data_IF_647630219274
#
_entry.id   IF_647630219274
#
_cell.length_a   1.000
_cell.length_b   1.000
_cell.length_c   1.000
_cell.angle_alpha   90.00
_cell.angle_beta   90.00
_cell.angle_gamma   90.00
#
_symmetry.space_group_name_H-M   'P 1'
#
loop_
_entity.id
_entity.type
_entity.pdbx_description
1 polymer ?
#
# COMPACT_ATOMS: atom_id res chain seq x y z
N UNK A 1 5.43 -3.67 12.73
CA UNK A 1 5.90 -3.24 11.63
C UNK A 1 5.24 -3.07 10.36
N UNK A 2 3.93 -3.78 10.71
CA UNK A 2 2.48 -4.17 9.65
C UNK A 2 1.56 -4.06 10.45
N UNK A 3 0.35 -4.28 9.27
CA UNK A 3 -0.92 -4.11 9.58
C UNK A 3 -1.15 -4.62 8.08
N UNK A 4 -2.72 -5.51 8.93
CA UNK A 4 -3.17 -5.91 7.76
C UNK A 4 -4.84 -6.32 8.67
N UNK A 5 -5.91 -6.17 6.95
CA UNK A 5 -7.25 -6.47 7.34
C UNK A 5 -8.03 -6.94 6.05
N UNK A 6 -8.94 -7.70 6.87
CA UNK A 6 -10.09 -8.18 5.54
C UNK A 6 -10.97 -6.63 5.37
N UNK A 7 -11.03 -6.34 3.75
CA UNK A 7 -11.77 -5.20 3.72
C UNK A 7 -13.12 -5.23 3.43
N UNK A 8 -14.01 -6.37 3.63
CA UNK A 8 -15.09 -6.35 3.95
C UNK A 8 -15.55 -7.82 4.40
N UNK A 9 -16.45 -8.03 5.20
CA UNK A 9 -16.96 -9.18 5.43
C UNK A 9 -18.06 -9.66 4.01
N UNK A 10 -17.79 -10.60 3.50
CA UNK A 10 -18.93 -11.03 2.69
C UNK A 10 -19.44 -11.78 1.68
N UNK A 11 -19.90 -11.56 0.89
CA UNK A 11 -20.03 -12.18 0.01
C UNK A 11 -19.34 -12.66 -1.22
N UNK A 12 -19.04 -13.46 -0.55
CA UNK A 12 -17.70 -14.84 -1.22
C UNK A 12 -17.83 -14.96 -2.82
N UNK A 13 -19.33 -14.76 -3.15
CA UNK A 13 -20.00 -15.25 -4.41
C UNK A 13 -19.85 -14.30 -5.93
N UNK A 14 -19.38 -13.11 -5.22
CA UNK A 14 -18.95 -12.12 -5.90
C UNK A 14 -17.42 -12.04 -6.51
N UNK A 15 -16.43 -12.37 -5.71
CA UNK A 15 -15.26 -12.50 -5.47
C UNK A 15 -14.52 -12.91 -6.99
N UNK A 16 -14.91 -13.76 -6.99
CA UNK A 16 -14.27 -14.13 -8.45
C UNK A 16 -14.26 -13.49 -9.37
N UNK A 17 -15.37 -12.50 -9.50
CA UNK A 17 -15.54 -11.71 -10.65
C UNK A 17 -15.16 -10.36 -10.29
N UNK A 18 -14.58 -9.87 -8.54
CA UNK A 18 -14.08 -9.02 -8.57
C UNK A 18 -12.84 -8.18 -8.79
N UNK A 19 -11.86 -9.39 -8.72
CA UNK A 19 -10.32 -8.78 -9.06
C UNK A 19 -10.03 -8.04 -10.84
N UNK A 20 -10.92 -8.82 -11.20
CA UNK A 20 -11.02 -8.36 -12.80
C UNK A 20 -11.32 -6.71 -12.73
N UNK A 21 -13.02 -6.88 -12.05
CA UNK A 21 -13.64 -6.04 -11.88
C UNK A 21 -12.87 -4.43 -11.34
N UNK A 22 -11.53 -4.76 -10.43
CA UNK A 22 -11.02 -3.96 -9.47
C UNK A 22 -9.92 -3.32 -10.20
N UNK A 23 -9.33 -4.23 -10.87
CA UNK A 23 -8.52 -3.71 -12.03
C UNK A 23 -8.79 -2.57 -13.29
N UNK A 24 -9.94 -2.87 -13.34
CA UNK A 24 -10.60 -2.46 -14.67
C UNK A 24 -11.10 -0.92 -13.95
N UNK A 25 -11.62 -0.93 -12.39
CA UNK A 25 -12.19 0.43 -12.07
C UNK A 25 -10.62 0.99 -11.51
N UNK A 26 -9.55 0.40 -10.75
CA UNK A 26 -8.25 1.40 -10.41
C UNK A 26 -7.89 2.17 -11.60
N UNK A 27 -8.16 3.52 -11.53
CA UNK A 27 -7.20 4.79 -12.14
C UNK A 27 -5.74 4.47 -11.89
N UNK A 28 -5.12 3.63 -12.35
CA UNK A 28 -3.44 3.62 -12.62
C UNK A 28 -2.68 4.91 -12.70
N UNK A 29 -3.47 5.33 -13.85
CA UNK A 29 -2.48 6.74 -13.58
C UNK A 29 -2.39 7.91 -12.43
N UNK A 30 -4.05 7.72 -12.03
CA UNK A 30 -4.13 8.46 -10.57
C UNK A 30 -3.08 7.77 -9.34
N UNK A 31 -3.31 6.46 -8.80
CA UNK A 31 -2.17 5.95 -8.53
C UNK A 31 -0.78 6.22 -8.35
N UNK A 32 -0.31 6.26 -9.95
CA UNK A 32 0.89 6.56 -9.95
C UNK A 32 1.17 7.83 -10.04
N UNK A 33 0.36 9.14 -10.06
CA UNK A 33 0.74 10.15 -9.67
C UNK A 33 1.03 10.51 -8.57
N UNK A 34 -0.48 10.02 -7.55
CA UNK A 34 -0.94 10.32 -5.92
C UNK A 34 0.87 9.71 -5.70
N UNK A 35 1.47 8.70 -6.27
CA UNK A 35 2.72 7.80 -5.59
C UNK A 35 3.68 9.24 -5.64
N UNK A 36 4.01 9.82 -6.95
CA UNK A 36 4.56 10.51 -7.04
C UNK A 36 4.78 11.97 -6.33
N UNK A 37 3.77 12.45 -6.09
CA UNK A 37 3.27 13.69 -5.29
C UNK A 37 3.37 12.98 -3.67
N UNK A 38 3.03 11.88 -3.60
CA UNK A 38 3.57 11.64 -1.95
C UNK A 38 5.11 11.24 -1.98
N UNK A 39 6.01 11.05 -2.70
CA UNK A 39 7.31 10.59 -2.62
C UNK A 39 8.12 12.01 -3.09
N UNK A 40 6.82 13.37 -3.27
CA UNK A 40 8.38 14.12 -3.25
C UNK A 40 8.59 14.99 -1.30
N UNK A 41 7.37 14.62 -0.60
CA UNK A 41 7.80 15.25 0.53
C UNK A 41 8.40 14.41 1.45
N UNK A 42 8.95 12.97 1.31
CA UNK A 42 10.01 12.39 1.60
C UNK A 42 11.05 11.61 0.47
N UNK A 43 12.03 10.74 1.46
CA UNK A 43 13.17 9.76 0.78
C UNK A 43 12.57 8.57 0.86
N UNK A 44 11.66 8.44 1.30
CA UNK A 44 10.90 6.57 1.49
C UNK A 44 10.28 6.52 -0.21
N UNK A 45 10.30 5.19 -0.26
CA UNK A 45 9.50 4.75 -1.29
C UNK A 45 8.00 3.57 -0.99
N UNK A 46 7.50 4.42 -1.86
CA UNK A 46 5.83 3.74 -1.94
C UNK A 46 5.71 2.84 -3.06
N UNK A 47 5.45 1.80 -2.95
CA UNK A 47 4.66 0.60 -3.90
C UNK A 47 3.50 0.10 -3.38
N UNK A 48 2.62 -0.36 -4.29
CA UNK A 48 1.11 -0.65 -4.56
C UNK A 48 1.38 -2.21 -5.15
N UNK A 49 0.83 -3.21 -4.68
CA UNK A 49 0.78 -4.64 -5.66
C UNK A 49 -0.46 -5.02 -5.60
N UNK A 50 -1.02 -5.30 -6.56
CA UNK A 50 -2.43 -5.80 -6.75
C UNK A 50 -2.17 -7.19 -7.11
N UNK A 51 -2.39 -8.51 -6.00
CA UNK A 51 -2.57 -9.35 -6.43
C UNK A 51 -3.90 -10.30 -7.05
N UNK A 52 -4.02 -10.74 -8.20
CA UNK A 52 -4.95 -11.30 -9.28
C UNK A 52 -5.75 -12.77 -8.09
N UNK A 53 -4.68 -13.29 -7.07
CA UNK A 53 -4.59 -14.43 -6.42
C UNK A 53 -5.72 -14.67 -5.32
N UNK A 54 -6.04 -15.69 -4.93
CA UNK A 54 -7.07 -16.05 -4.13
C UNK A 54 -5.82 -15.76 -2.54
N UNK A 55 -5.54 -15.11 -1.75
CA UNK A 55 -4.50 -14.46 -0.83
C UNK A 55 -5.47 -14.60 0.62
N UNK A 56 -5.27 -16.53 1.53
CA UNK A 56 -5.90 -16.18 3.19
C UNK A 56 -4.89 -15.44 3.80
N UNK A 57 -3.90 -14.90 3.84
CA UNK A 57 -2.87 -14.37 4.55
C UNK A 57 -2.33 -13.41 3.63
N UNK A 58 -2.96 -12.21 3.71
CA UNK A 58 -2.61 -10.60 2.51
C UNK A 58 -1.08 -10.43 3.76
N UNK A 59 -1.20 -10.44 4.88
CA UNK A 59 0.09 -9.99 5.24
C UNK A 59 1.33 -10.79 5.34
N UNK A 60 0.94 -12.16 5.51
CA UNK A 60 2.13 -13.24 5.25
C UNK A 60 2.88 -12.94 3.86
N UNK A 61 1.85 -12.81 2.41
CA UNK A 61 2.04 -12.54 1.17
C UNK A 61 2.75 -10.97 0.91
N UNK A 62 2.41 -10.12 1.62
CA UNK A 62 2.81 -8.79 1.71
C UNK A 62 4.58 -8.66 2.11
N UNK A 63 4.48 -9.61 3.10
CA UNK A 63 5.81 -9.58 3.49
C UNK A 63 6.78 -10.48 2.81
N UNK A 64 6.80 -11.51 2.30
CA UNK A 64 6.94 -12.16 1.04
C UNK A 64 7.33 -11.71 -0.01
N UNK A 65 6.46 -10.82 -0.50
CA UNK A 65 6.42 -9.33 -1.86
C UNK A 65 7.77 -8.39 -1.46
N UNK A 66 7.61 -8.17 -0.23
CA UNK A 66 8.37 -7.01 0.02
C UNK A 66 10.11 -7.52 0.17
N UNK A 67 10.38 -8.70 0.61
CA UNK A 67 11.51 -9.73 0.45
C UNK A 67 11.86 -9.51 -0.90
N UNK A 68 10.77 -10.37 -1.75
CA UNK A 68 11.72 -10.52 -3.13
C UNK A 68 11.85 -9.63 -3.94
N UNK A 69 10.76 -8.06 -3.99
CA UNK A 69 11.20 -7.00 -4.55
C UNK A 69 12.72 -6.25 -3.89
N UNK A 70 13.04 -6.98 -2.45
CA UNK A 70 14.49 -6.04 -2.38
C UNK A 70 14.25 -4.77 -1.40
N UNK A 71 13.19 -4.56 -1.14
CA UNK A 71 12.53 -3.49 -0.35
C UNK A 71 12.74 -2.97 0.50
N UNK A 72 13.48 -4.28 1.20
CA UNK A 72 14.60 -4.26 2.74
C UNK A 72 15.53 -3.98 2.79
N UNK A 73 16.16 -3.35 1.57
CA UNK A 73 17.78 -3.21 0.69
C UNK A 73 18.26 -1.31 0.72
N UNK A 74 17.13 -0.66 1.14
CA UNK A 74 17.36 0.69 1.11
C UNK A 74 18.01 1.15 2.27
N UNK A 75 19.02 1.93 1.70
CA UNK A 75 19.90 2.98 3.36
C UNK A 75 19.11 3.08 4.46
N UNK A 76 17.80 3.32 4.43
CA UNK A 76 17.18 3.97 5.17
C UNK A 76 16.18 3.27 5.99
N UNK A 77 16.03 1.96 5.15
CA UNK A 77 15.31 0.80 5.27
C UNK A 77 13.59 1.66 5.64
N UNK A 78 13.13 2.36 4.66
CA UNK A 78 11.61 3.38 4.79
C UNK A 78 11.19 3.07 3.60
N UNK A 79 11.03 1.93 3.07
CA UNK A 79 9.67 1.87 2.07
C UNK A 79 8.55 1.10 2.52
N UNK A 80 7.49 1.17 1.77
CA UNK A 80 6.33 1.26 2.21
C UNK A 80 5.80 0.08 1.34
N UNK A 81 5.41 -1.17 1.18
CA UNK A 81 4.19 -1.89 0.37
C UNK A 81 2.77 -1.22 0.59
N UNK A 82 2.12 -1.01 0.14
CA UNK A 82 0.92 -1.64 0.63
C UNK A 82 0.30 -2.85 -0.54
N UNK A 83 -0.12 -4.06 0.16
CA UNK A 83 -0.83 -5.07 -0.92
C UNK A 83 -2.19 -5.04 -0.98
N UNK A 84 -2.82 -5.15 -2.11
CA UNK A 84 -4.25 -5.69 -2.18
C UNK A 84 -4.51 -6.91 -2.71
N UNK A 85 -5.00 -7.84 -2.27
CA UNK A 85 -5.85 -8.78 -2.41
C UNK A 85 -7.60 -8.86 -2.98
N UNK A 86 -8.16 -8.36 -4.17
CA UNK A 86 -9.26 -8.30 -3.98
C UNK A 86 -10.12 -9.22 -3.68
N UNK A 87 -9.75 -10.57 -4.73
CA UNK A 87 -10.70 -11.63 -4.54
C UNK A 87 -10.75 -12.26 -3.03
N UNK A 88 -9.67 -12.21 -1.96
CA UNK A 88 -9.86 -12.50 -1.16
C UNK A 88 -10.68 -11.39 0.30
N UNK A 89 -10.88 -10.57 -0.05
CA UNK A 89 -11.56 -9.29 0.46
C UNK A 89 -9.78 -8.28 1.58
N UNK A 90 -8.95 -8.44 1.06
CA UNK A 90 -7.52 -8.88 2.40
C UNK A 90 -6.77 -7.90 1.48
N UNK A 91 -6.46 -7.14 2.35
CA UNK A 91 -4.99 -6.16 2.50
C UNK A 91 -4.23 -5.98 3.24
N UNK A 92 -3.17 -5.27 3.01
CA UNK A 92 -2.08 -5.34 3.91
C UNK A 92 -0.99 -4.27 3.61
N UNK A 93 0.03 -3.79 4.52
CA UNK A 93 0.36 -2.60 4.25
C UNK A 93 1.81 -2.87 5.51
N UNK A 94 2.51 -3.09 4.68
CA UNK A 94 4.28 -3.61 5.11
C UNK A 94 5.05 -2.26 4.89
N UNK A 95 5.69 -1.96 6.28
CA UNK A 95 6.73 -1.14 5.81
C UNK A 95 8.41 -1.90 6.55
N UNK A 96 9.35 -0.96 6.01
CA UNK A 96 11.04 -1.54 6.50
C UNK A 96 10.80 -1.51 7.52
N UNK A 97 11.71 -2.24 8.56
CA UNK A 97 11.92 -1.66 10.18
C UNK A 97 11.87 0.03 10.29
N UNK A 98 12.91 0.70 9.43
CA UNK A 98 13.17 2.29 9.38
C UNK A 98 11.88 2.69 9.85
N UNK A 99 10.72 2.33 8.98
CA UNK A 99 9.54 2.85 9.42
C UNK A 99 8.86 2.67 10.83
N UNK A 100 9.23 1.79 11.28
CA UNK A 100 8.74 0.78 12.42
C UNK A 100 9.30 1.58 13.36
N UNK A 101 10.40 1.70 13.25
CA UNK A 101 10.98 2.60 14.60
C UNK A 101 11.28 4.11 14.41
N UNK A 102 10.70 4.50 13.61
CA UNK A 102 10.13 6.24 14.02
C UNK A 102 8.70 6.55 13.81
N UNK A 103 8.15 5.74 13.07
CA UNK A 103 6.84 6.21 13.07
C UNK A 103 5.64 5.63 13.97
N UNK A 104 6.22 3.83 14.75
CA UNK A 104 5.47 3.80 15.75
C UNK A 104 4.73 2.55 15.31
N UNK A 105 3.61 1.66 16.44
CA UNK A 105 2.71 0.99 15.74
C UNK A 105 1.45 1.96 15.36
N UNK A 106 1.35 3.30 15.67
CA UNK A 106 -0.06 3.69 15.16
C UNK A 106 -0.14 4.29 13.95
N UNK A 107 1.36 3.95 13.18
CA UNK A 107 1.05 4.52 11.64
C UNK A 107 0.31 2.97 11.11
N UNK A 108 0.71 1.77 11.09
CA UNK A 108 0.17 1.02 10.36
C UNK A 108 -1.75 1.25 10.74
N UNK A 109 -2.22 1.74 11.68
CA UNK A 109 -3.09 1.52 12.41
C UNK A 109 -4.34 2.91 11.59
N UNK A 110 -3.32 3.83 11.11
CA UNK A 110 -3.71 4.86 10.41
C UNK A 110 -4.22 4.58 8.83
N UNK A 111 -3.44 3.86 8.59
CA UNK A 111 -3.11 3.60 7.21
C UNK A 111 -4.19 2.76 7.14
N UNK A 112 -4.47 1.80 7.61
CA UNK A 112 -5.62 0.59 7.46
C UNK A 112 -6.70 1.15 7.62
N UNK A 113 -7.27 2.31 8.36
CA UNK A 113 -8.14 2.95 8.84
C UNK A 113 -8.79 3.73 7.67
N UNK A 114 -7.97 4.45 7.12
CA UNK A 114 -7.58 5.19 6.01
C UNK A 114 -8.49 4.89 5.09
N UNK A 115 -7.71 2.97 4.33
CA UNK A 115 -8.49 2.15 3.29
C UNK A 115 -9.67 1.53 3.49
N UNK A 116 -9.93 1.18 4.77
CA UNK A 116 -10.98 0.05 5.21
C UNK A 116 -12.21 0.92 4.62
N UNK A 117 -12.88 1.15 4.68
CA UNK A 117 -14.11 1.94 4.77
C UNK A 117 -14.35 1.96 3.05
N UNK A 118 -13.74 3.11 2.05
CA UNK A 118 -13.35 2.93 1.44
C UNK A 118 -13.42 1.69 0.36
N UNK A 119 -12.77 0.46 0.50
CA UNK A 119 -12.33 -0.49 0.13
C UNK A 119 -14.12 -1.43 0.57
N UNK A 120 -14.59 -1.09 1.60
CA UNK A 120 -15.56 -1.74 1.75
C UNK A 120 -17.10 -1.29 0.88
N UNK A 121 -16.80 0.11 0.44
CA UNK A 121 -17.52 0.41 -0.17
C UNK A 121 -17.67 0.51 -1.84
N UNK A 122 -16.59 -0.63 -2.32
CA UNK A 122 -16.07 -0.54 -3.36
C UNK A 122 -15.23 0.73 -4.70
N UNK A 123 -14.80 1.97 -3.52
CA UNK A 123 -14.17 2.60 -3.59
C UNK A 123 -12.85 2.50 -3.76
N UNK A 124 -11.95 1.37 -5.45
CA UNK A 124 -10.78 1.08 -4.85
C UNK A 124 -9.86 1.92 -5.20
N UNK A 125 -10.11 3.19 -6.12
CA UNK A 125 -9.20 4.31 -6.67
C UNK A 125 -8.79 5.06 -5.32
N UNK A 126 -10.00 5.57 -4.92
CA UNK A 126 -10.17 6.49 -3.56
C UNK A 126 -9.46 5.36 -2.54
N UNK A 127 -9.51 4.60 -2.35
CA UNK A 127 -9.21 3.86 -0.94
C UNK A 127 -7.55 3.70 -1.05
N UNK A 128 -6.92 3.34 -2.39
CA UNK A 128 -5.32 3.57 -2.64
C UNK A 128 -4.80 4.93 -2.60
N UNK A 129 -5.73 6.07 -3.17
CA UNK A 129 -5.48 7.25 -3.19
C UNK A 129 -5.31 7.54 -1.69
N UNK A 130 -6.25 7.50 -0.42
CA UNK A 130 -5.85 8.12 0.61
C UNK A 130 -4.98 6.82 1.54
N UNK A 131 -4.88 5.66 1.07
CA UNK A 131 -3.83 5.16 1.96
C UNK A 131 -2.23 5.51 1.43
N UNK A 132 -2.08 5.66 0.45
CA UNK A 132 -0.67 6.40 -0.20
C UNK A 132 -0.25 7.93 0.40
N UNK A 133 -1.79 8.53 0.30
CA UNK A 133 -1.42 9.96 1.09
C UNK A 133 -1.05 10.10 2.59
N UNK A 134 -1.73 9.06 3.31
CA UNK A 134 -1.56 8.97 4.67
C UNK A 134 -0.22 8.27 4.59
N UNK A 135 0.49 7.74 3.62
CA UNK A 135 1.67 6.96 4.07
C UNK A 135 2.71 8.40 3.86
N UNK A 136 2.56 8.56 2.62
CA UNK A 136 3.14 9.90 2.29
C UNK A 136 3.36 10.94 3.41
N UNK A 137 2.01 11.10 4.34
CA UNK A 137 1.86 12.42 4.89
C UNK A 137 3.10 11.77 6.51
N UNK A 138 2.97 10.60 6.58
CA UNK A 138 3.24 10.02 7.66
C UNK A 138 5.08 9.73 7.52
N UNK A 139 5.54 9.54 6.40
CA UNK A 139 6.75 9.01 6.04
C UNK A 139 7.40 10.59 5.92
N UNK A 140 6.68 11.43 5.22
CA UNK A 140 6.98 12.93 5.31
C UNK A 140 7.75 13.88 6.90
N UNK A 141 6.78 12.94 7.56
CA UNK A 141 7.07 13.88 8.95
C UNK A 141 8.17 12.77 9.60
N UNK A 142 9.00 12.00 8.99
CA UNK A 142 10.20 11.59 10.23
C UNK A 142 11.16 11.10 8.96
N UNK A 143 11.07 10.92 7.22
CA UNK A 143 11.91 10.85 6.36
C UNK A 143 11.85 12.32 5.75
N UNK A 144 11.48 13.19 5.91
CA UNK A 144 11.33 14.48 5.22
C UNK A 144 12.58 14.34 3.77
N UNK A 145 12.07 14.70 2.87
CA UNK A 145 12.58 15.10 1.40
C UNK A 145 14.34 15.94 1.74
N UNK A 146 15.64 14.97 1.06
CA UNK A 146 16.51 15.32 1.56
C UNK A 146 16.95 16.52 0.38
N UNK A 147 16.53 16.93 0.08
CA UNK A 147 16.58 17.95 -1.34
C UNK A 147 15.64 17.86 -2.69
N UNK A 148 16.49 18.68 -3.58
CA UNK A 148 15.96 18.48 -5.15
C UNK A 148 16.48 17.23 -5.89
N UNK A 149 15.70 16.82 -6.73
CA UNK A 149 16.10 16.16 -7.56
C UNK A 149 15.56 14.44 -7.10
N UNK A 150 14.86 14.25 -6.27
CA UNK A 150 14.23 12.58 -6.20
C UNK A 150 13.53 12.49 -7.35
N UNK A 151 13.64 11.40 -7.73
CA UNK A 151 12.68 10.54 -9.06
C UNK A 151 11.83 10.04 -8.16
N UNK A 152 10.93 9.93 -8.58
CA UNK A 152 9.56 9.10 -7.73
C UNK A 152 10.02 7.71 -8.45
N UNK A 153 10.27 6.82 -7.37
CA UNK A 153 10.72 5.18 -7.60
C UNK A 153 9.93 4.77 -7.71
N UNK A 154 8.63 4.49 -6.38
CA UNK A 154 7.84 4.10 -6.11
C UNK A 154 7.31 3.22 -7.58
N UNK A 155 6.12 2.70 -7.37
CA UNK A 155 4.99 1.91 -8.54
C UNK A 155 3.89 1.19 -7.98
N UNK A 156 3.18 0.81 -9.09
CA UNK A 156 2.50 -0.46 -9.15
C UNK A 156 2.81 -1.55 -9.61
N UNK A 157 2.38 -2.40 -8.99
CA UNK A 157 2.87 -3.88 -9.74
C UNK A 157 1.75 -4.76 -9.33
N UNK A 158 1.29 -5.46 -10.31
CA UNK A 158 0.42 -7.28 -9.97
C UNK A 158 1.57 -8.34 -10.23
N UNK A 159 0.87 -9.19 -10.03
CA UNK A 159 1.06 -10.71 -10.63
C UNK A 159 0.33 -10.92 -11.30
#
# INVERSE_FOLDING_TARGET
MEAAARAADGEERRESMKTRHFLNAVDRNKILSTIATAEKGTTGEIFVFVSHKNVPDALAEATRCFKKFKMDRTALRNDVLIFVAPRSHSFAVVGDIGVHAKCGDGFWNEVVEAMRPRLQHGDFTDALVHGIERVGSLLADHFPAAGEGKHPSGGVVED
#
